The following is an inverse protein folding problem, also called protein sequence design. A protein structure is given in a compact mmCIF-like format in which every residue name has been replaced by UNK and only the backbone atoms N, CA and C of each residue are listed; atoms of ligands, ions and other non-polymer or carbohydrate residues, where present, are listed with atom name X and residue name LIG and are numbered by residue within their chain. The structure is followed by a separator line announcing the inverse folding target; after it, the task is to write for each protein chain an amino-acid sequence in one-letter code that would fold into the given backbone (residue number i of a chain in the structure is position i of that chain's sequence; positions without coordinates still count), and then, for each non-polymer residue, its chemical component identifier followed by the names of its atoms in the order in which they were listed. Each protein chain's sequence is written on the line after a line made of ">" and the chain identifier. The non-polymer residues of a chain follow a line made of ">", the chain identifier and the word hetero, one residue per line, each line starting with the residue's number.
data_IF_373227280031
#
_entry.id   IF_373227280031
#
_cell.length_a   1.000
_cell.length_b   1.000
_cell.length_c   1.000
_cell.angle_alpha   90.00
_cell.angle_beta   90.00
_cell.angle_gamma   90.00
#
_symmetry.space_group_name_H-M   'P 1'
#
loop_
_entity.id
_entity.type
_entity.pdbx_description
1 polymer ?
#
# COMPACT_ATOMS: atom_id res chain seq x y z
N UNK A 1 -13.38 18.46 -9.26
CA UNK A 1 -13.09 17.08 -8.76
C UNK A 1 -13.49 15.69 -9.08
N UNK A 2 -12.73 14.40 -9.58
CA UNK A 2 -13.20 13.17 -10.08
C UNK A 2 -14.16 12.83 -8.42
N UNK A 3 -15.21 12.36 -8.63
CA UNK A 3 -16.69 11.83 -7.97
C UNK A 3 -16.28 10.02 -7.93
N UNK A 4 -14.93 9.98 -7.44
CA UNK A 4 -14.65 8.65 -6.88
C UNK A 4 -15.10 8.17 -5.52
N UNK A 5 -15.52 6.94 -5.72
CA UNK A 5 -16.39 6.15 -4.14
C UNK A 5 -15.37 6.01 -3.43
N UNK A 6 -14.11 6.14 -3.70
CA UNK A 6 -13.30 6.23 -2.51
C UNK A 6 -11.81 6.99 -2.81
N UNK A 7 -11.22 7.28 -1.66
CA UNK A 7 -10.37 8.23 -2.06
C UNK A 7 -9.32 8.57 -1.09
N UNK A 8 -7.99 8.05 -1.19
CA UNK A 8 -7.14 7.85 -0.65
C UNK A 8 -5.77 9.24 -0.60
N UNK A 9 -5.63 9.83 0.80
CA UNK A 9 -4.47 10.97 0.47
C UNK A 9 -3.71 10.42 1.17
N UNK A 10 -2.54 11.03 0.81
CA UNK A 10 -1.33 11.30 1.48
C UNK A 10 -0.59 12.75 1.83
N UNK A 11 0.16 12.71 2.44
CA UNK A 11 0.43 14.45 3.39
C UNK A 11 -0.49 15.11 3.40
N UNK A 12 -1.58 14.47 4.44
CA UNK A 12 -2.74 15.37 4.81
C UNK A 12 -2.37 15.95 6.19
N UNK A 13 -2.39 17.33 6.32
CA UNK A 13 -2.33 17.97 7.27
C UNK A 13 -3.02 18.05 8.12
N UNK A 14 -2.53 17.59 9.74
CA UNK A 14 -3.56 17.62 10.53
C UNK A 14 -4.08 18.13 11.26
N UNK A 15 -3.24 20.01 11.31
CA UNK A 15 -4.36 21.10 11.94
C UNK A 15 -5.50 21.37 10.44
N UNK A 16 -5.60 20.84 9.20
CA UNK A 16 -6.50 21.11 8.20
C UNK A 16 -6.95 20.04 8.67
N UNK A 17 -7.40 18.81 9.12
CA UNK A 17 -7.95 18.00 8.29
C UNK A 17 -9.32 17.88 9.02
N UNK A 18 -9.71 18.60 10.37
CA UNK A 18 -10.79 18.30 10.55
C UNK A 18 -11.44 19.37 9.91
N UNK A 19 -11.25 20.77 9.91
CA UNK A 19 -11.39 21.72 9.21
C UNK A 19 -11.54 22.23 8.34
N UNK A 20 -11.18 21.45 7.42
CA UNK A 20 -10.98 21.62 5.75
C UNK A 20 -11.14 20.47 4.78
N UNK A 21 -10.29 19.53 5.12
CA UNK A 21 -10.71 18.23 4.56
C UNK A 21 -11.55 17.56 4.60
N UNK A 22 -12.41 17.15 6.12
CA UNK A 22 -13.21 15.99 6.49
C UNK A 22 -14.22 17.10 6.37
N UNK A 23 -14.70 18.56 6.43
CA UNK A 23 -15.89 19.38 6.09
C UNK A 23 -16.12 19.16 4.68
N UNK A 24 -15.32 19.84 3.96
CA UNK A 24 -15.59 19.60 2.62
C UNK A 24 -16.03 18.45 2.46
N UNK A 25 -15.09 16.80 2.81
CA UNK A 25 -15.53 15.99 1.95
C UNK A 25 -17.04 15.49 2.65
N UNK A 26 -17.56 16.09 3.93
CA UNK A 26 -18.40 15.92 4.25
C UNK A 26 -19.67 16.03 3.82
N UNK A 27 -19.48 17.78 3.43
CA UNK A 27 -20.29 18.46 2.29
C UNK A 27 -20.87 17.61 0.90
N UNK A 28 -19.23 16.77 0.19
CA UNK A 28 -19.70 16.21 -0.60
C UNK A 28 -20.11 14.46 -0.41
N UNK A 29 -20.73 14.39 1.38
CA UNK A 29 -21.52 13.29 1.43
C UNK A 29 -19.96 12.09 1.31
N UNK A 30 -19.22 12.22 1.89
CA UNK A 30 -17.85 11.30 2.37
C UNK A 30 -18.24 11.82 3.75
N UNK A 31 -17.80 10.00 4.26
CA UNK A 31 -16.94 10.08 5.65
C UNK A 31 -15.65 9.53 5.73
N UNK A 32 -15.00 9.83 6.70
CA UNK A 32 -13.33 10.05 6.64
C UNK A 32 -12.59 9.50 7.71
N UNK A 33 -11.51 8.56 7.71
CA UNK A 33 -10.45 8.58 8.74
C UNK A 33 -9.30 9.15 8.37
N UNK A 34 -8.75 9.44 9.74
CA UNK A 34 -7.49 9.90 9.38
C UNK A 34 -6.07 9.41 10.40
N UNK A 35 -5.00 9.38 10.19
CA UNK A 35 -4.02 8.98 11.05
C UNK A 35 -2.38 9.48 10.34
N UNK A 36 -2.42 11.08 11.47
CA UNK A 36 -1.59 11.66 11.63
C UNK A 36 0.04 10.32 11.61
N UNK A 37 1.16 11.13 10.73
CA UNK A 37 2.67 10.45 11.26
C UNK A 37 2.67 10.18 12.43
N UNK A 38 3.90 9.34 13.18
CA UNK A 38 3.97 9.59 14.82
C UNK A 38 5.05 10.18 15.22
N UNK A 39 5.71 10.81 15.85
CA UNK A 39 6.90 11.36 16.56
C UNK A 39 6.89 12.97 15.77
N UNK A 40 5.39 13.42 16.34
CA UNK A 40 5.07 14.97 16.04
C UNK A 40 4.78 15.62 14.82
N UNK A 41 5.14 14.40 13.91
CA UNK A 41 5.37 14.98 12.41
C UNK A 41 3.47 15.80 12.04
N UNK A 42 3.48 16.77 11.55
CA UNK A 42 2.11 17.41 10.67
C UNK A 42 1.55 16.87 10.03
N UNK A 43 2.20 15.81 9.27
CA UNK A 43 1.18 15.33 8.45
C UNK A 43 0.85 13.67 8.42
N UNK A 44 -0.18 13.27 7.72
CA UNK A 44 -0.63 11.91 7.52
C UNK A 44 -1.29 11.32 6.24
N UNK A 45 -1.94 10.22 6.99
CA UNK A 45 -2.73 9.78 5.56
C UNK A 45 -4.09 9.95 5.80
N UNK A 46 -5.24 10.09 5.00
CA UNK A 46 -6.52 9.93 5.19
C UNK A 46 -7.18 9.01 3.69
N UNK A 47 -8.19 8.38 4.42
CA UNK A 47 -9.37 7.47 3.74
C UNK A 47 -10.46 8.08 3.44
N UNK A 48 -11.08 8.65 2.65
CA UNK A 48 -12.68 9.32 2.53
C UNK A 48 -13.45 7.98 1.68
N UNK A 49 -14.59 7.95 2.07
CA UNK A 49 -15.33 7.05 1.69
C UNK A 49 -16.95 7.33 1.12
N UNK A 50 -17.56 7.26 0.47
CA UNK A 50 -18.73 7.65 -0.18
C UNK A 50 -19.69 7.22 0.75
N UNK A 51 -20.41 7.48 1.74
CA UNK A 51 -21.86 6.73 2.80
C UNK A 51 -22.74 6.55 1.81
N UNK A 52 -23.45 7.03 0.70
CA UNK A 52 -24.63 6.00 0.29
C UNK A 52 -23.60 5.18 -0.45
N UNK A 53 -22.61 4.36 -0.68
CA UNK A 53 -21.94 3.31 -1.21
C UNK A 53 -21.45 2.54 -0.18
N UNK A 54 -20.97 3.03 0.93
CA UNK A 54 -19.79 1.93 1.23
C UNK A 54 -20.28 2.14 3.05
N UNK A 55 -20.35 1.00 4.04
CA UNK A 55 -20.10 1.35 5.38
C UNK A 55 -19.04 0.99 5.80
N UNK A 56 -18.01 1.82 6.37
CA UNK A 56 -16.57 1.72 7.25
C UNK A 56 -17.30 0.24 8.74
N UNK A 57 -16.97 -0.64 8.33
CA UNK A 57 -16.76 -2.09 8.85
C UNK A 57 -15.95 -2.30 10.65
N UNK A 58 -14.28 -1.58 10.12
CA UNK A 58 -13.32 -1.57 10.46
C UNK A 58 -12.17 -0.51 9.73
N UNK A 59 -11.52 0.33 10.70
CA UNK A 59 -9.94 0.97 10.61
C UNK A 59 -9.52 0.12 11.24
N UNK A 60 -8.41 0.00 10.52
CA UNK A 60 -7.02 -0.05 11.55
C UNK A 60 -6.10 0.65 11.01
N UNK A 61 -5.16 1.37 12.09
CA UNK A 61 -4.53 2.37 12.24
C UNK A 61 -2.68 1.77 12.55
N UNK A 62 -2.08 1.27 11.46
CA UNK A 62 -0.84 0.62 11.70
C UNK A 62 0.21 1.85 11.78
N UNK A 63 1.15 2.29 12.87
CA UNK A 63 2.50 2.59 12.76
C UNK A 63 3.13 1.58 12.70
N UNK A 64 3.89 1.89 11.61
CA UNK A 64 5.22 1.20 11.31
C UNK A 64 6.41 1.20 12.37
N UNK A 65 7.20 1.82 13.15
CA UNK A 65 7.73 2.46 14.14
C UNK A 65 7.73 0.81 14.50
N UNK A 66 8.97 0.73 15.45
CA UNK A 66 9.28 -0.54 16.34
C UNK A 66 10.12 0.09 17.04
N UNK A 67 10.00 0.29 18.81
CA UNK A 67 11.21 0.49 19.13
C UNK A 67 12.18 -0.20 19.54
N UNK A 68 13.74 0.15 19.09
CA UNK A 68 14.73 -0.47 18.95
C UNK A 68 14.97 -1.34 17.56
N UNK A 69 14.56 -1.17 17.08
CA UNK A 69 14.61 -1.50 15.63
C UNK A 69 15.06 -0.74 14.59
N UNK A 70 16.28 -0.66 14.09
CA UNK A 70 16.67 0.25 13.21
C UNK A 70 15.96 0.33 11.89
N UNK A 71 16.06 -0.50 11.40
CA UNK A 71 14.67 -0.25 10.10
C UNK A 71 13.27 0.06 10.50
N UNK A 72 13.16 0.22 11.17
CA UNK A 72 11.46 0.20 11.40
C UNK A 72 11.66 1.92 12.58
N UNK A 73 12.72 2.41 12.48
CA UNK A 73 12.76 3.44 13.50
C UNK A 73 12.45 4.84 12.70
N UNK A 74 11.18 5.01 11.78
CA UNK A 74 10.56 5.95 11.15
C UNK A 74 9.50 6.27 11.26
N UNK A 75 8.45 7.23 10.76
CA UNK A 75 7.39 8.26 11.51
C UNK A 75 6.62 7.13 10.92
N UNK A 76 6.49 6.60 9.67
CA UNK A 76 5.99 6.26 8.56
C UNK A 76 4.57 5.12 9.21
N UNK A 77 3.16 5.19 8.25
CA UNK A 77 1.80 4.48 9.03
C UNK A 77 1.65 4.36 7.92
N UNK A 78 0.25 3.40 8.36
CA UNK A 78 -0.92 3.16 7.13
C UNK A 78 -2.05 3.08 7.85
N UNK A 79 -3.02 3.40 7.07
CA UNK A 79 -4.79 2.86 6.91
C UNK A 79 -4.91 1.82 6.70
N UNK A 80 -5.80 0.78 7.32
CA UNK A 80 -6.20 -0.32 6.44
C UNK A 80 -7.61 -0.48 6.79
N UNK A 81 -8.84 -0.18 5.89
CA UNK A 81 -10.18 0.05 6.24
C UNK A 81 -10.78 -1.03 5.52
N UNK A 82 -11.68 -1.93 6.27
CA UNK A 82 -12.82 -2.90 5.74
C UNK A 82 -13.97 -2.36 5.51
N UNK A 83 -14.19 -2.20 3.94
CA UNK A 83 -15.63 -1.55 3.57
C UNK A 83 -16.77 -2.21 3.02
N UNK A 84 -17.81 -2.09 3.50
CA UNK A 84 -19.08 -2.87 2.98
C UNK A 84 -19.57 -2.26 2.15
N UNK A 85 -19.90 -2.72 0.87
CA UNK A 85 -21.20 -2.12 0.15
C UNK A 85 -22.45 -2.39 0.09
N UNK A 86 -23.09 -1.16 0.76
CA UNK A 86 -24.81 -1.56 0.79
C UNK A 86 -25.76 -2.21 -0.20
N UNK A 87 -25.17 -2.22 -1.63
CA UNK A 87 -25.81 -3.13 -2.16
C UNK A 87 -25.49 -4.62 -2.12
N UNK A 88 -24.64 -4.87 -1.77
CA UNK A 88 -23.65 -6.10 -1.24
C UNK A 88 -23.46 -6.20 0.01
N UNK A 89 -24.04 -6.30 1.45
CA UNK A 89 -23.65 -7.07 2.78
C UNK A 89 -22.77 -7.89 2.96
N UNK A 90 -22.67 -8.96 2.42
CA UNK A 90 -22.15 -10.45 2.50
C UNK A 90 -20.49 -9.85 2.13
N UNK A 91 -20.65 -8.94 1.05
CA UNK A 91 -18.96 -8.49 0.65
C UNK A 91 -18.20 -7.57 1.58
N UNK A 92 -17.00 -7.44 1.33
CA UNK A 92 -15.80 -7.16 2.01
C UNK A 92 -14.72 -6.71 1.22
N UNK A 93 -14.48 -5.32 1.23
CA UNK A 93 -12.71 -4.64 0.23
C UNK A 93 -12.59 -3.93 1.67
N UNK A 94 -10.82 -5.07 1.77
CA UNK A 94 -9.83 -4.30 2.20
C UNK A 94 -9.18 -2.84 1.27
N UNK A 95 -9.30 -1.85 2.09
CA UNK A 95 -8.45 -0.45 1.42
C UNK A 95 -7.35 -0.08 2.34
N UNK A 96 -6.25 -0.19 1.56
CA UNK A 96 -4.96 0.33 2.60
C UNK A 96 -4.33 1.75 1.66
N UNK A 97 -3.78 2.40 2.70
CA UNK A 97 -3.37 3.44 2.19
C UNK A 97 -2.14 3.89 3.35
N UNK A 98 -0.94 4.34 2.53
CA UNK A 98 0.23 4.16 3.41
C UNK A 98 0.89 5.49 2.83
N UNK A 99 2.03 5.61 3.21
CA UNK A 99 3.06 7.20 2.82
C UNK A 99 4.35 6.26 3.08
N UNK A 100 5.77 5.38 2.39
CA UNK A 100 6.41 4.77 2.82
C UNK A 100 7.53 5.89 2.75
N UNK A 101 8.82 5.51 3.14
CA UNK A 101 9.99 6.14 3.37
C UNK A 101 10.56 6.72 2.18
N UNK A 102 10.49 8.29 1.69
CA UNK A 102 11.23 8.98 0.71
C UNK A 102 12.53 8.59 0.45
N UNK A 103 13.45 8.31 1.56
CA UNK A 103 14.62 8.75 1.50
C UNK A 103 15.51 7.48 0.40
N UNK A 104 15.76 8.06 -0.77
CA UNK A 104 16.14 6.63 -1.85
C UNK A 104 16.97 6.05 -1.64
N UNK A 105 17.93 6.04 -0.51
CA UNK A 105 18.83 5.80 -0.05
C UNK A 105 18.69 4.05 0.82
N UNK A 106 17.49 4.03 1.09
CA UNK A 106 17.06 3.65 1.78
C UNK A 106 15.52 2.35 1.86
N UNK A 107 16.73 1.45 0.63
CA UNK A 107 15.37 0.52 0.28
C UNK A 107 15.28 -0.62 1.37
N UNK A 108 15.55 -1.34 2.31
CA UNK A 108 15.87 -1.49 3.11
C UNK A 108 14.68 -1.06 3.76
N UNK A 109 14.67 -0.04 4.53
CA UNK A 109 13.59 0.56 5.44
C UNK A 109 12.08 0.49 4.61
N UNK A 110 12.39 0.59 3.18
CA UNK A 110 11.02 0.09 2.77
C UNK A 110 10.54 -1.27 3.01
N UNK A 111 11.51 -1.57 2.72
CA UNK A 111 11.24 -3.56 2.22
C UNK A 111 10.87 -3.68 3.67
N UNK A 112 11.83 -3.46 4.70
CA UNK A 112 11.03 -3.48 6.36
C UNK A 112 9.74 -2.83 6.33
N UNK A 113 9.04 -1.95 6.04
CA UNK A 113 8.00 -0.77 5.78
C UNK A 113 6.94 -2.30 5.60
N UNK A 114 7.32 -2.51 4.65
CA UNK A 114 6.14 -3.06 3.72
C UNK A 114 5.78 -4.83 3.99
N UNK A 115 6.86 -5.78 4.78
CA UNK A 115 7.17 -6.72 5.67
C UNK A 115 6.42 -6.70 6.63
N UNK A 116 6.23 -5.52 7.36
CA UNK A 116 5.17 -5.04 8.08
C UNK A 116 4.01 -4.65 8.08
N UNK A 117 3.66 -3.96 6.73
CA UNK A 117 2.13 -3.68 6.04
C UNK A 117 1.17 -5.14 5.67
N UNK A 118 2.38 -5.91 5.08
CA UNK A 118 1.93 -6.76 4.56
C UNK A 118 1.51 -7.89 5.13
N UNK A 119 1.99 -8.04 6.84
CA UNK A 119 1.71 -8.83 8.09
C UNK A 119 0.56 -8.23 8.41
N UNK A 120 0.46 -6.79 8.48
CA UNK A 120 -0.97 -6.11 9.32
C UNK A 120 -2.09 -6.22 8.39
N UNK A 121 -2.21 -6.38 6.94
CA UNK A 121 -2.94 -6.44 5.98
C UNK A 121 -3.47 -7.86 5.74
N UNK A 122 -2.53 -8.87 6.37
CA UNK A 122 -3.25 -10.41 6.49
C UNK A 122 -3.53 -10.43 8.00
N UNK A 123 -3.22 -10.12 9.01
CA UNK A 123 -3.93 -10.09 10.32
C UNK A 123 -5.12 -9.67 10.24
N UNK A 124 -5.46 -8.30 9.50
CA UNK A 124 -6.94 -7.73 9.58
C UNK A 124 -7.62 -8.50 8.45
N UNK A 125 -7.36 -8.39 7.50
CA UNK A 125 -8.09 -9.26 6.14
C UNK A 125 -8.45 -10.89 6.51
N UNK A 126 -7.49 -11.74 6.94
CA UNK A 126 -7.73 -13.31 8.02
C UNK A 126 -8.48 -13.17 8.03
N UNK A 127 -9.36 -12.67 9.04
CA UNK A 127 -10.20 -12.33 10.10
C UNK A 127 -12.21 -12.28 9.49
N UNK A 128 -11.64 -11.89 7.85
CA UNK A 128 -12.96 -11.75 7.31
C UNK A 128 -13.46 -12.80 6.29
N UNK A 129 -14.70 -13.68 6.04
CA UNK A 129 -14.74 -14.45 5.23
C UNK A 129 -14.62 -13.82 4.26
N UNK A 130 -13.99 -15.75 3.58
CA UNK A 130 -13.96 -15.64 2.23
C UNK A 130 -12.94 -14.56 1.46
N UNK A 131 -12.06 -14.28 3.02
CA UNK A 131 -10.64 -12.97 2.20
C UNK A 131 -11.18 -11.75 1.54
N UNK A 132 -10.91 -10.74 1.88
CA UNK A 132 -11.72 -9.34 0.89
C UNK A 132 -10.50 -9.21 -0.25
N UNK A 133 -11.19 -8.98 -1.23
CA UNK A 133 -10.03 -8.28 -2.29
C UNK A 133 -9.24 -7.00 -1.60
N UNK A 134 -7.81 -6.83 -1.94
CA UNK A 134 -7.04 -5.73 -1.48
C UNK A 134 -6.47 -4.62 -2.23
N UNK A 135 -6.78 -3.18 -2.34
CA UNK A 135 -6.81 -2.10 -3.00
C UNK A 135 -5.66 -1.90 -2.23
N UNK A 136 -4.37 -1.71 -2.11
CA UNK A 136 -2.93 -0.60 -1.37
C UNK A 136 -3.44 0.70 -2.70
N UNK A 137 -3.55 1.61 -2.14
CA UNK A 137 -3.09 2.95 -2.59
C UNK A 137 -1.88 3.33 -1.77
N UNK A 138 -1.03 4.64 -2.32
CA UNK A 138 -0.66 5.05 -1.73
C UNK A 138 0.68 5.62 -2.59
N UNK A 139 2.11 6.96 -1.91
CA UNK A 139 3.28 7.13 -2.36
C UNK A 139 4.30 5.62 -1.99
N UNK A 140 4.44 4.99 -2.36
CA UNK A 140 5.24 3.66 -2.24
C UNK A 140 6.71 4.25 -2.19
N UNK A 141 7.44 5.47 -3.04
CA UNK A 141 8.60 5.82 -2.91
C UNK A 141 10.05 4.88 -3.72
N UNK A 142 8.90 3.97 -4.29
CA UNK A 142 10.16 3.08 -5.48
C UNK A 142 9.42 3.23 -6.92
N UNK A 143 10.23 3.01 -7.65
CA UNK A 143 9.59 2.49 -9.17
C UNK A 143 9.39 1.39 -9.79
N UNK A 144 8.50 1.22 -10.76
CA UNK A 144 8.47 -0.17 -11.26
C UNK A 144 9.89 -0.85 -11.55
N UNK A 145 10.29 -0.30 -11.88
CA UNK A 145 11.88 -1.72 -12.52
C UNK A 145 12.64 -1.93 -10.71
N UNK A 146 12.07 -1.66 -9.66
CA UNK A 146 12.56 -1.55 -8.40
C UNK A 146 12.27 -2.98 -7.78
N UNK A 147 13.14 -3.68 -7.20
CA UNK A 147 12.85 -5.10 -6.62
C UNK A 147 11.87 -5.44 -5.34
N UNK A 148 11.52 -3.98 -4.80
CA UNK A 148 9.79 -4.20 -4.12
C UNK A 148 8.92 -3.97 -4.89
N UNK A 149 8.78 -3.15 -6.25
CA UNK A 149 7.81 -3.78 -7.02
C UNK A 149 7.74 -4.89 -7.63
N UNK A 150 8.73 -5.24 -7.41
CA UNK A 150 8.79 -7.02 -8.55
C UNK A 150 8.14 -7.64 -6.83
N UNK A 151 8.66 -7.44 -5.69
CA UNK A 151 8.16 -8.45 -4.79
C UNK A 151 6.57 -7.97 -4.36
N UNK A 152 5.81 -6.90 -4.17
CA UNK A 152 4.56 -7.20 -4.37
C UNK A 152 3.60 -7.69 -5.39
N UNK A 153 4.47 -7.53 -6.70
CA UNK A 153 3.80 -8.12 -7.56
C UNK A 153 3.62 -9.49 -7.73
N UNK A 154 5.44 -10.16 -7.36
CA UNK A 154 5.36 -11.37 -7.88
C UNK A 154 5.31 -12.10 -6.42
N UNK A 155 4.82 -11.64 -5.35
CA UNK A 155 5.18 -12.61 -3.66
C UNK A 155 5.74 -12.92 -3.02
N UNK A 156 7.19 -12.67 -4.15
CA UNK A 156 8.53 -13.21 -3.38
C UNK A 156 10.12 -12.49 -3.77
N UNK A 157 10.90 -12.15 -2.78
CA UNK A 157 12.02 -11.75 -2.82
C UNK A 157 12.99 -12.02 -2.46
N UNK A 158 13.82 -12.76 -2.97
CA UNK A 158 15.45 -13.25 -2.19
C UNK A 158 16.08 -12.01 -1.80
N UNK A 159 16.49 -11.77 -0.55
CA UNK A 159 17.28 -11.13 -0.48
C UNK A 159 18.26 -11.08 0.30
N UNK A 160 18.52 -12.12 0.36
CA UNK A 160 20.08 -12.62 1.04
C UNK A 160 21.05 -12.65 -0.04
N UNK A 161 22.38 -11.83 0.28
CA UNK A 161 23.29 -11.39 -0.61
C UNK A 161 23.41 -10.52 -1.47
N UNK A 162 21.52 -9.76 -1.29
CA UNK A 162 21.43 -8.28 -1.67
C UNK A 162 22.13 -6.82 -0.75
N UNK A 163 22.59 -5.91 -1.26
CA UNK A 163 23.06 -4.73 -0.09
C UNK A 163 22.10 -3.88 0.44
N UNK A 164 22.66 -4.09 1.53
CA UNK A 164 22.02 -3.70 2.94
C UNK A 164 21.29 -2.62 2.59
N UNK A 165 21.32 -1.14 1.64
CA UNK A 165 20.66 -0.20 1.66
C UNK A 165 19.70 0.15 0.26
N UNK A 166 20.45 -0.91 -1.16
CA UNK A 166 19.47 -0.49 -2.20
C UNK A 166 19.10 -1.60 -2.76
N UNK A 167 19.18 -2.94 -1.83
CA UNK A 167 18.58 -4.27 -2.50
C UNK A 167 19.43 -4.39 -4.11
N UNK A 168 20.67 -4.57 -4.52
CA UNK A 168 20.89 -4.54 -5.41
C UNK A 168 22.65 -5.48 -5.43
N UNK A 169 22.65 -6.24 -6.43
CA UNK A 169 23.83 -7.60 -6.08
C UNK A 169 25.07 -6.74 -6.42
N UNK A 170 24.85 -5.78 -6.53
CA UNK A 170 26.16 -4.83 -5.68
C UNK A 170 26.67 -4.11 -4.83
N UNK A 171 27.35 -4.21 -4.02
CA UNK A 171 27.64 -3.15 -2.77
C UNK A 171 28.67 -4.30 -1.72
N UNK A 172 28.67 -3.81 -0.80
CA UNK A 172 30.34 -3.94 0.22
C UNK A 172 29.33 -4.67 1.43
N UNK A 173 28.16 -4.19 1.40
CA UNK A 173 27.27 -4.72 2.74
C UNK A 173 26.84 -5.61 2.41
N UNK A 174 26.39 -6.99 3.02
CA UNK A 174 25.26 -7.64 2.36
C UNK A 174 24.04 -8.00 3.44
N UNK A 175 23.21 -8.29 2.68
CA UNK A 175 21.70 -8.61 3.79
C UNK A 175 22.30 -10.30 4.27
N UNK A 176 22.39 -10.50 5.47
CA UNK A 176 22.30 -11.94 5.67
C UNK A 176 21.00 -12.75 5.51
N UNK A 177 20.85 -14.02 6.31
CA UNK A 177 19.14 -14.51 5.92
C UNK A 177 18.48 -14.20 7.06
N UNK A 178 18.78 -13.36 8.07
CA UNK A 178 17.61 -12.75 9.22
C UNK A 178 17.16 -11.27 8.66
N UNK A 179 15.84 -10.92 8.25
CA UNK A 179 16.28 -9.35 7.85
C UNK A 179 15.49 -8.33 8.58
N UNK A 180 14.46 -9.23 8.93
CA UNK A 180 13.60 -8.69 10.62
C UNK A 180 13.82 -9.36 11.38
N UNK A 181 14.11 -8.79 12.92
CA UNK A 181 14.53 -9.72 14.28
C UNK A 181 12.92 -10.25 14.74
N UNK A 182 13.07 -11.63 14.82
CA UNK A 182 11.62 -12.52 15.80
C UNK A 182 11.33 -12.14 16.34
N UNK A 183 11.62 -11.12 17.33
CA UNK A 183 11.10 -10.48 18.70
C UNK A 183 9.91 -9.87 18.04
N UNK A 184 9.75 -9.32 16.67
CA UNK A 184 8.72 -8.75 16.25
C UNK A 184 7.60 -9.75 15.50
N UNK A 185 7.77 -11.31 15.79
CA UNK A 185 6.57 -12.25 15.44
C UNK A 185 6.48 -11.91 13.72
N UNK A 186 6.94 -11.42 13.06
CA UNK A 186 6.34 -11.25 11.71
C UNK A 186 7.62 -12.13 10.98
N UNK A 187 6.85 -13.44 10.07
CA UNK A 187 7.41 -13.97 9.54
C UNK A 187 8.34 -13.88 8.40
N UNK A 188 9.07 -14.65 7.83
CA UNK A 188 9.33 -14.39 6.10
C UNK A 188 8.49 -13.97 5.10
N UNK A 189 7.35 -14.94 5.54
CA UNK A 189 6.14 -14.76 4.47
C UNK A 189 4.96 -13.74 5.08
N UNK A 190 6.37 -12.70 5.72
CA UNK A 190 4.94 -11.73 5.67
C UNK A 190 3.40 -12.16 6.69
N UNK A 191 3.74 -12.64 7.43
CA UNK A 191 2.41 -12.96 8.40
C UNK A 191 2.88 -13.11 9.67
N UNK A 192 2.27 -12.65 10.70
CA UNK A 192 2.12 -12.46 11.95
C UNK A 192 2.76 -14.41 12.20
N UNK A 193 3.48 -14.56 13.17
CA UNK A 193 3.42 -16.04 13.82
C UNK A 193 2.00 -16.61 14.31
N UNK A 194 1.42 -15.93 15.19
CA UNK A 194 0.00 -16.08 15.76
C UNK A 194 -0.65 -16.64 13.81
N UNK A 195 -0.65 -16.35 13.47
CA UNK A 195 -1.70 -16.31 12.23
C UNK A 195 -1.44 -17.72 11.60
N UNK A 196 -0.06 -18.26 12.04
CA UNK A 196 0.57 -19.39 10.96
C UNK A 196 0.89 -20.52 12.15
N UNK A 197 0.93 -20.42 13.46
CA UNK A 197 1.11 -21.46 14.25
C UNK A 197 -0.26 -22.55 14.00
N UNK A 198 0.27 -23.76 13.42
CA UNK A 198 -0.69 -24.80 13.58
C UNK A 198 0.13 -26.17 14.43
N UNK A 199 -0.63 -27.50 14.75
CA UNK A 199 0.21 -28.17 15.14
C UNK A 199 0.62 -28.98 14.45
N UNK A 200 2.32 -29.28 15.32
CA UNK A 200 3.60 -29.73 14.74
C UNK A 200 4.57 -29.04 13.82
N UNK A 201 4.29 -27.34 13.96
CA UNK A 201 4.89 -26.06 13.17
C UNK A 201 6.35 -25.87 13.89
N UNK A 202 7.79 -25.78 13.45
CA UNK A 202 8.72 -25.68 13.46
C UNK A 202 9.27 -24.29 13.87
N UNK A 203 8.79 -23.64 14.89
CA UNK A 203 8.80 -21.63 15.12
C UNK A 203 9.99 -21.21 14.09
N UNK A 204 11.23 -21.70 13.89
CA UNK A 204 12.45 -21.55 13.07
C UNK A 204 12.54 -21.51 11.71
N UNK A 205 11.68 -22.35 10.94
CA UNK A 205 11.55 -22.60 9.96
C UNK A 205 10.64 -21.19 9.12
N UNK A 206 9.89 -20.52 10.10
CA UNK A 206 9.10 -19.21 9.22
C UNK A 206 9.91 -17.78 9.17
N UNK A 207 11.30 -17.88 9.99
CA UNK A 207 12.42 -17.21 9.91
C UNK A 207 13.83 -17.58 9.49
N UNK A 208 14.60 -16.32 9.02
CA UNK A 208 15.65 -16.59 8.32
C UNK A 208 15.91 -17.38 7.19
N UNK A 209 15.00 -17.69 6.27
CA UNK A 209 15.14 -18.10 4.96
C UNK A 209 15.95 -17.32 4.11
N UNK A 210 16.33 -15.75 4.43
CA UNK A 210 16.85 -15.63 3.11
C UNK A 210 15.55 -14.77 2.01
N UNK A 211 14.67 -14.77 2.37
CA UNK A 211 13.21 -14.37 1.06
C UNK A 211 12.26 -14.29 1.52
N UNK A 212 11.70 -13.44 1.28
CA UNK A 212 10.64 -12.81 1.87
C UNK A 212 9.62 -13.02 0.60
N UNK A 213 8.48 -13.84 1.49
CA UNK A 213 7.17 -14.18 0.61
C UNK A 213 5.93 -13.63 1.39
N UNK A 214 4.45 -13.43 0.17
CA UNK A 214 3.44 -12.90 0.43
C UNK A 214 2.40 -13.40 -0.60
N UNK A 215 1.68 -13.58 0.15
CA UNK A 215 0.02 -14.64 -1.15
C UNK A 215 -0.71 -13.29 -1.45
N UNK A 216 -0.43 -12.20 -1.82
CA UNK A 216 -1.45 -11.12 -2.14
C UNK A 216 -0.89 -11.19 -3.91
N UNK A 217 0.48 -11.36 -4.46
CA UNK A 217 0.49 -11.15 -5.68
C UNK A 217 -0.30 -9.60 -5.98
N UNK A 218 0.22 -8.68 -5.99
CA UNK A 218 -0.96 -7.33 -6.93
C UNK A 218 -0.37 -7.13 -8.02
N UNK A 219 -1.10 -6.82 -8.09
CA UNK A 219 -1.68 -6.09 -9.78
C UNK A 219 -1.80 -4.94 -9.74
N UNK A 220 -0.59 -4.13 -10.50
CA UNK A 220 -0.65 -2.37 -10.75
C UNK A 220 -1.71 -2.40 -11.53
N UNK A 221 -2.56 -0.94 -11.46
CA UNK A 221 -3.54 -0.55 -12.28
C UNK A 221 -2.78 -0.30 -13.47
N UNK A 222 -1.89 0.46 -13.66
CA UNK A 222 -1.00 1.16 -14.34
C UNK A 222 0.06 0.12 -14.55
N UNK A 223 0.09 0.04 -16.07
CA UNK A 223 1.42 -1.01 -16.41
C UNK A 223 2.85 -0.27 -16.56
N UNK A 224 3.79 -1.02 -15.93
CA UNK A 224 5.26 -1.13 -16.72
C UNK A 224 5.32 -0.53 -17.89
N UNK A 225 4.48 -0.99 -18.80
CA UNK A 225 5.07 -0.93 -20.53
C UNK A 225 4.70 0.25 -21.28
N UNK A 226 3.99 1.02 -20.63
CA UNK A 226 3.07 1.91 -20.90
C UNK A 226 4.04 3.40 -20.18
N UNK A 227 5.28 3.11 -19.11
CA UNK A 227 5.72 4.37 -18.66
C UNK A 227 7.00 4.79 -19.00
N UNK A 228 7.51 4.61 -20.12
CA UNK A 228 8.60 5.39 -21.19
C UNK A 228 7.55 6.76 -21.77
N UNK A 229 6.37 6.96 -21.57
CA UNK A 229 5.46 7.82 -21.89
C UNK A 229 4.85 8.64 -21.32
N UNK A 230 4.81 8.53 -20.11
CA UNK A 230 4.18 8.89 -18.80
C UNK A 230 5.12 9.71 -17.48
N UNK A 231 4.82 10.90 -17.19
CA UNK A 231 5.64 11.81 -16.08
C UNK A 231 4.29 12.02 -14.79
N UNK A 232 4.98 12.31 -13.37
CA UNK A 232 3.93 11.98 -12.61
C UNK A 232 4.82 13.09 -11.41
N UNK A 233 5.61 13.66 -11.30
CA UNK A 233 5.95 14.48 -10.28
C UNK A 233 6.76 15.27 -11.17
N UNK A 234 7.23 17.15 -9.94
CA UNK A 234 7.95 18.24 -9.86
C UNK A 234 9.11 17.99 -10.55
N UNK A 235 10.16 16.76 -10.56
CA UNK A 235 11.39 16.57 -10.35
C UNK A 235 11.76 15.64 -11.56
N UNK A 236 10.48 15.75 -12.86
CA UNK A 236 11.07 14.70 -13.87
C UNK A 236 11.14 12.71 -13.65
N UNK A 237 11.01 12.35 -12.54
CA UNK A 237 11.63 10.66 -12.36
C UNK A 237 10.57 10.19 -11.73
N UNK A 238 9.83 9.19 -12.55
CA UNK A 238 9.11 7.57 -11.77
C UNK A 238 7.73 7.66 -11.12
N UNK A 239 6.90 6.92 -11.47
CA UNK A 239 5.96 6.56 -10.61
C UNK A 239 6.44 6.14 -9.42
N UNK A 240 6.09 6.85 -8.77
CA UNK A 240 6.05 6.36 -6.95
C UNK A 240 4.84 6.31 -6.49
N UNK A 241 3.44 6.93 -6.93
CA UNK A 241 2.56 6.44 -6.53
C UNK A 241 1.42 5.10 -7.13
N UNK A 242 0.92 4.41 -6.59
CA UNK A 242 0.51 3.67 -6.96
C UNK A 242 -1.28 2.89 -6.22
N UNK A 243 -1.64 2.51 -7.53
CA UNK A 243 -3.75 1.74 -7.26
C UNK A 243 -2.89 0.24 -7.56
N UNK A 244 -2.70 -0.42 -6.10
CA UNK A 244 -2.05 -1.77 -6.71
C UNK A 244 -3.96 -2.69 -6.38
N UNK A 245 -4.16 -3.99 -6.69
CA UNK A 245 -5.30 -4.63 -6.43
C UNK A 245 -5.30 -5.97 -6.25
N UNK A 246 -5.20 -6.85 -5.70
CA UNK A 246 -5.17 -8.40 -5.94
C UNK A 246 -6.62 -9.00 -4.83
N UNK A 247 -6.89 -9.88 -5.64
CA UNK A 247 -7.98 -10.75 -5.64
C UNK A 247 -6.90 -12.09 -5.51
N UNK A 248 -7.14 -11.90 -3.67
CA UNK A 248 -6.03 -13.17 -3.43
C UNK A 248 -7.70 -14.59 -3.29
N UNK A 249 -7.07 -15.61 -4.04
CA UNK A 249 -7.72 -16.86 -4.53
C UNK A 249 -7.07 -17.45 -3.56
N UNK A 250 -7.23 -18.39 -2.12
CA UNK A 250 -6.75 -18.74 -2.11
C UNK A 250 -7.68 -20.75 -1.82
N UNK A 251 -6.97 -21.84 -2.33
CA UNK A 251 -7.14 -23.17 -2.58
C UNK A 251 -8.22 -23.72 -2.12
N UNK A 252 -9.05 -22.81 -1.33
CA UNK A 252 -10.22 -23.30 -0.50
C UNK A 252 -11.35 -23.03 -1.17
N UNK A 253 -11.36 -22.32 -1.79
CA UNK A 253 -13.41 -21.89 -2.22
C UNK A 253 -13.60 -22.19 -3.30
N UNK A 254 -14.35 -22.97 -2.79
CA UNK A 254 -15.38 -23.69 -3.78
C UNK A 254 -16.95 -22.86 -4.41
N UNK A 255 -16.72 -21.88 -2.97
CA UNK A 255 -18.16 -21.23 -3.63
C UNK A 255 -17.70 -19.18 -3.37
N UNK A 256 -18.10 -18.93 -4.51
CA UNK A 256 -17.79 -17.56 -4.98
C UNK A 256 -16.55 -16.68 -4.68
N UNK A 257 -15.53 -16.69 -5.67
CA UNK A 257 -14.59 -15.86 -6.43
C UNK A 257 -14.82 -14.22 -6.07
N UNK A 258 -14.48 -13.64 -5.38
CA UNK A 258 -14.79 -12.16 -5.28
C UNK A 258 -13.84 -11.83 -5.72
N UNK A 259 -13.88 -11.50 -7.28
CA UNK A 259 -12.99 -10.70 -7.96
C UNK A 259 -13.06 -9.14 -8.41
N UNK A 260 -12.11 -8.53 -8.02
CA UNK A 260 -11.95 -7.00 -8.41
C UNK A 260 -11.49 -6.92 -10.32
N UNK A 261 -11.89 -6.83 -11.21
CA UNK A 261 -11.60 -6.57 -12.46
C UNK A 261 -11.62 -4.90 -12.75
N UNK A 262 -10.55 -4.37 -12.62
CA UNK A 262 -9.90 -3.07 -13.31
C UNK A 262 -10.92 -2.99 -14.94
N UNK A 263 -12.11 -1.87 -14.86
CA UNK A 263 -12.55 -1.75 -16.04
C UNK A 263 -11.91 -0.22 -16.90
N UNK A 264 -11.38 0.76 -16.16
CA UNK A 264 -11.00 1.97 -16.70
C UNK A 264 -9.95 2.35 -15.86
N UNK A 265 -9.04 3.24 -16.12
CA UNK A 265 -8.47 4.16 -15.26
C UNK A 265 -8.11 5.27 -16.00
N UNK A 266 -7.53 6.93 -15.20
CA UNK A 266 -7.47 7.78 -15.54
C UNK A 266 -5.79 7.69 -16.39
N UNK A 267 -6.16 8.58 -17.88
CA UNK A 267 -4.64 8.69 -18.21
C UNK A 267 -4.34 9.10 -18.00
N UNK A 268 -2.78 9.04 -17.28
CA UNK A 268 -1.98 9.91 -16.86
C UNK A 268 -0.78 11.02 -18.39
N UNK A 269 -0.70 12.28 -17.26
CA UNK A 269 0.32 13.00 -19.05
C UNK A 269 1.18 12.44 -19.28
N UNK A 270 1.28 12.41 -20.51
CA UNK A 270 2.34 11.92 -21.31
C UNK A 270 3.65 12.75 -21.10
N UNK A 271 4.70 12.19 -21.31
CA UNK A 271 6.06 13.45 -21.98
C UNK A 271 5.95 14.68 -21.87
N UNK A 272 5.11 14.76 -23.75
CA UNK A 272 5.03 15.69 -24.59
C UNK A 272 3.51 16.93 -23.73
N UNK A 273 2.95 15.90 -22.89
CA UNK A 273 2.32 16.65 -22.18
C UNK A 273 2.69 17.25 -20.78
N UNK A 274 3.79 17.08 -20.00
CA UNK A 274 4.10 17.82 -19.06
C UNK A 274 5.18 18.28 -19.52
N UNK A 275 5.74 18.93 -20.45
CA UNK A 275 6.60 19.81 -21.23
C UNK A 275 5.46 21.07 -21.16
N UNK A 276 4.26 20.70 -21.83
CA UNK A 276 3.08 21.61 -22.18
C UNK A 276 2.81 22.07 -20.62
N UNK A 277 2.69 21.45 -19.38
CA UNK A 277 2.07 21.77 -17.95
C UNK A 277 3.24 22.43 -17.18
N UNK A 278 4.55 22.47 -17.41
CA UNK A 278 5.70 22.65 -16.78
C UNK A 278 5.83 21.75 -15.58
N UNK A 279 6.86 22.61 -14.71
CA UNK A 279 6.70 22.07 -13.34
C UNK A 279 5.76 21.90 -12.73
N UNK A 280 5.42 20.86 -11.53
CA UNK A 280 4.44 21.27 -10.52
C UNK A 280 5.48 21.44 -9.44
N UNK A 281 4.84 21.76 -7.91
CA UNK A 281 3.10 22.53 -8.32
C UNK A 281 2.94 23.79 -9.09
N UNK A 282 2.11 24.07 -10.05
CA UNK A 282 1.80 25.17 -10.84
C UNK A 282 0.52 25.66 -10.23
N UNK A 283 -0.39 26.85 -11.43
CA UNK A 283 -1.25 27.41 -10.76
C UNK A 283 -2.29 26.55 -11.59
N UNK A 284 -2.41 25.42 -11.82
CA UNK A 284 -3.78 24.93 -12.56
C UNK A 284 -3.11 23.33 -11.28
N UNK A 285 -2.15 22.90 -11.07
CA UNK A 285 -2.03 21.69 -10.14
C UNK A 285 -0.94 22.18 -8.63
N UNK A 286 -1.75 22.18 -7.98
CA UNK A 286 -1.51 22.38 -6.03
C UNK A 286 -0.97 21.36 -5.38
N UNK A 287 -0.47 19.99 -6.23
CA UNK A 287 0.55 18.99 -5.62
C UNK A 287 1.84 18.85 -6.91
N UNK A 288 3.01 18.70 -6.06
CA UNK A 288 3.91 18.16 -6.99
C UNK A 288 3.46 16.65 -7.64
N UNK A 289 2.59 15.98 -7.04
CA UNK A 289 2.43 14.46 -7.72
C UNK A 289 0.52 15.11 -8.33
N UNK A 290 0.16 14.08 -9.66
CA UNK A 290 -0.95 14.27 -10.27
C UNK A 290 -1.62 12.64 -9.41
N UNK A 291 -2.91 12.65 -9.25
CA UNK A 291 -3.61 11.99 -8.68
C UNK A 291 -4.06 10.80 -9.53
N UNK A 292 -4.01 9.72 -8.97
CA UNK A 292 -4.69 8.68 -9.68
C UNK A 292 -5.95 8.09 -9.38
N UNK A 293 -6.62 7.80 -10.71
CA UNK A 293 -7.80 7.29 -10.60
C UNK A 293 -8.23 5.48 -11.13
N UNK A 294 -9.07 4.71 -10.59
CA UNK A 294 -9.18 3.38 -11.33
C UNK A 294 -11.01 3.07 -11.50
N UNK A 295 -11.73 2.77 -12.08
CA UNK A 295 -13.28 2.11 -12.14
C UNK A 295 -12.58 0.42 -12.10
N UNK A 296 -13.62 0.47 -10.84
CA UNK A 296 -13.36 -1.45 -10.60
C UNK A 296 -14.57 -1.83 -10.97
N UNK A 297 -15.13 -3.46 -11.53
CA UNK A 297 -15.73 -3.93 -11.55
C UNK A 297 -15.67 -5.04 -10.15
N UNK A 298 -17.16 -5.43 -9.35
CA UNK A 298 -16.76 -6.08 -8.36
C UNK A 298 -17.83 -7.41 -8.97
N UNK A 299 -17.03 -8.42 -8.92
CA UNK A 299 -17.76 -9.43 -9.53
C UNK A 299 -18.29 -10.97 -8.25
N UNK A 300 -19.43 -10.99 -8.53
CA UNK A 300 -19.75 -12.34 -8.32
C UNK A 300 -20.19 -13.25 -9.20
N UNK A 301 -19.37 -13.88 -9.31
CA UNK A 301 -19.30 -15.79 -9.99
C UNK A 301 -20.25 -16.65 -8.65
#
# INVERSE_FOLDING_TARGET
>A
MSNADIVCLQEVDANYYYNTYLSYFQSQGYDGVFKQKTQEKIDGCATFLKKCKFSLKKNHSLEMLKNGIDLLSRDNIALISILTPFKNPDKQICIVNTHLLYNRKREDVRLAQLQVLLAEINRVACKITNYPPVILCGDLNFTPSSKLYSFLSQGRLKYEHLDIKKLTNCGSQKIGKTFLPKELYISDSCQYLQELKRDNCIEEEFFSSGTLTHKFAFKSVYNSDEFPKVRLNSTCHNLVDYILYSNIDEKFNKHEKQELILLERLRLPTYKDCLKIGPLPNSQNGSDHYYLEARFRWNCV
#
